data_IF_147278001398
#
_entry.id   IF_147278001398
#
_cell.length_a   1.000
_cell.length_b   1.000
_cell.length_c   1.000
_cell.angle_alpha   90.00
_cell.angle_beta   90.00
_cell.angle_gamma   90.00
#
_symmetry.space_group_name_H-M   'P 1'
#
loop_
_entity.id
_entity.type
_entity.pdbx_description
1 polymer ?
#
# COMPACT_ATOMS: atom_id res chain seq x y z
N UNK A 1 59.76 48.12 17.34
CA UNK A 1 58.77 48.78 16.72
C UNK A 1 57.66 48.15 17.08
N UNK A 2 56.90 48.58 18.23
CA UNK A 2 56.22 49.94 18.89
C UNK A 2 54.53 49.42 18.30
N UNK A 3 53.91 48.72 19.67
CA UNK A 3 52.10 49.19 19.95
C UNK A 3 51.26 48.86 18.76
N UNK A 4 50.04 48.22 19.21
CA UNK A 4 49.61 48.26 19.96
C UNK A 4 48.58 47.23 20.18
N UNK A 5 48.53 47.28 21.94
CA UNK A 5 47.45 47.03 22.88
C UNK A 5 46.16 47.38 22.90
N UNK A 6 45.32 47.42 23.51
CA UNK A 6 44.13 47.72 24.00
C UNK A 6 42.65 48.06 23.20
N UNK A 7 41.69 47.26 23.34
CA UNK A 7 40.48 47.35 23.95
C UNK A 7 40.22 46.16 25.50
N UNK A 8 40.41 46.43 26.38
CA UNK A 8 39.35 47.01 27.49
C UNK A 8 38.54 45.78 28.09
N UNK A 9 38.93 44.97 29.61
CA UNK A 9 38.19 45.46 30.66
C UNK A 9 36.73 45.41 30.56
N UNK A 10 36.29 44.83 30.93
CA UNK A 10 36.13 44.93 32.58
C UNK A 10 34.84 43.97 32.74
N UNK A 11 35.02 43.38 34.05
CA UNK A 11 34.49 42.78 35.04
C UNK A 11 33.13 42.62 35.32
N UNK A 12 32.32 41.28 35.60
CA UNK A 12 31.33 41.69 36.80
C UNK A 12 31.06 40.27 36.95
N UNK A 13 31.97 39.64 38.17
CA UNK A 13 31.23 38.83 39.75
C UNK A 13 29.95 38.31 39.73
N UNK A 14 29.99 37.08 41.10
CA UNK A 14 29.80 36.26 40.76
C UNK A 14 28.43 34.78 41.04
N UNK A 15 28.72 33.91 41.13
CA UNK A 15 27.54 33.13 41.62
C UNK A 15 26.14 33.14 41.46
N UNK A 16 25.83 32.13 40.66
CA UNK A 16 24.14 31.50 40.72
C UNK A 16 24.62 30.05 41.02
N UNK A 17 23.93 29.24 42.10
CA UNK A 17 23.75 27.78 41.91
C UNK A 17 23.34 27.21 40.49
N UNK A 18 23.47 25.47 40.00
CA UNK A 18 22.99 24.98 41.32
C UNK A 18 23.17 23.29 40.19
N UNK A 19 24.11 22.63 41.29
CA UNK A 19 23.10 21.19 41.23
C UNK A 19 22.70 20.28 38.96
N UNK A 20 23.69 19.17 39.56
CA UNK A 20 22.99 18.23 38.96
C UNK A 20 24.35 16.88 38.93
N UNK A 21 24.56 15.88 39.48
CA UNK A 21 23.84 14.95 39.41
C UNK A 21 24.32 13.69 38.67
N UNK A 22 25.11 12.61 38.10
CA UNK A 22 24.82 10.92 38.07
C UNK A 22 24.97 11.24 36.73
N UNK A 23 25.60 10.41 35.83
CA UNK A 23 24.86 9.26 34.97
C UNK A 23 26.31 8.41 34.85
N UNK A 24 25.59 6.99 35.11
CA UNK A 24 25.47 5.90 35.32
C UNK A 24 25.46 5.02 33.76
N UNK A 25 27.30 4.88 33.19
CA UNK A 25 27.42 3.90 32.11
C UNK A 25 26.65 2.84 32.71
N UNK A 26 25.08 2.96 32.18
CA UNK A 26 24.80 1.53 31.52
C UNK A 26 24.86 1.73 30.32
N UNK A 27 25.89 0.76 29.85
CA UNK A 27 26.26 -0.18 28.69
C UNK A 27 25.04 -0.75 28.19
N UNK A 28 23.99 -0.18 27.18
CA UNK A 28 23.02 -1.21 26.61
C UNK A 28 23.29 -1.79 25.70
N UNK A 29 23.49 -3.02 26.03
CA UNK A 29 23.34 -4.01 24.86
C UNK A 29 21.85 -4.18 24.55
N UNK A 30 21.28 -3.71 24.04
CA UNK A 30 19.76 -3.51 23.29
C UNK A 30 20.38 -4.49 22.02
N UNK A 31 20.14 -5.29 22.12
CA UNK A 31 19.37 -6.69 20.97
C UNK A 31 18.90 -5.67 19.71
N UNK A 32 19.68 -5.52 18.86
CA UNK A 32 18.62 -5.36 17.55
C UNK A 32 17.67 -6.80 17.11
N UNK A 33 16.42 -6.26 17.34
CA UNK A 33 15.30 -7.70 17.60
C UNK A 33 14.38 -7.07 16.18
N UNK A 34 14.77 -7.86 15.02
CA UNK A 34 13.49 -7.38 14.32
C UNK A 34 12.97 -6.39 13.54
N UNK A 35 13.38 -5.67 12.88
CA UNK A 35 12.64 -4.78 12.89
C UNK A 35 12.04 -5.54 11.61
N UNK A 36 10.70 -6.06 12.06
CA UNK A 36 9.50 -6.62 10.88
C UNK A 36 9.18 -5.77 9.90
N UNK A 37 9.52 -6.01 8.72
CA UNK A 37 9.42 -5.39 7.73
C UNK A 37 7.84 -5.83 7.21
N UNK A 38 6.98 -4.87 8.01
CA UNK A 38 5.46 -4.33 7.15
C UNK A 38 5.85 -4.03 5.70
N UNK A 39 5.44 -4.84 5.04
CA UNK A 39 4.93 -5.00 3.58
C UNK A 39 3.56 -4.43 3.68
N UNK A 40 3.71 -3.53 3.98
CA UNK A 40 2.07 -2.34 3.60
C UNK A 40 2.59 -2.67 2.31
N UNK A 41 1.31 -3.47 1.62
CA UNK A 41 1.42 -3.34 0.33
C UNK A 41 -0.23 -2.51 -0.35
N UNK A 42 0.59 -2.24 -1.00
CA UNK A 42 0.00 -0.22 -1.56
C UNK A 42 -0.83 -1.16 -2.61
N UNK A 43 -2.12 -2.14 -2.12
CA UNK A 43 -2.70 -3.12 -3.19
C UNK A 43 -4.06 -1.74 -2.64
N UNK A 44 -4.99 -1.75 -3.72
CA UNK A 44 -6.18 -1.03 -3.39
C UNK A 44 -7.10 -1.96 -2.21
N UNK A 45 -7.97 -1.52 -1.11
CA UNK A 45 -8.73 -2.63 -0.67
C UNK A 45 -9.34 -3.76 -1.74
N UNK A 46 -9.05 -4.53 -0.90
CA UNK A 46 -9.89 -5.56 -1.91
C UNK A 46 -11.40 -5.90 -1.65
N UNK A 47 -12.31 -5.06 -2.61
CA UNK A 47 -13.36 -4.98 -3.03
C UNK A 47 -14.40 -5.80 -3.73
N UNK A 48 -15.52 -6.43 -2.86
CA UNK A 48 -16.58 -7.43 -3.71
C UNK A 48 -17.63 -6.53 -4.32
N UNK A 49 -18.02 -7.08 -5.78
CA UNK A 49 -18.69 -6.98 -6.39
C UNK A 49 -19.81 -7.27 -6.37
N UNK A 50 -20.89 -7.01 -6.56
CA UNK A 50 -22.27 -8.17 -7.33
C UNK A 50 -21.86 -8.43 -8.31
N UNK A 51 -23.35 -8.73 -9.25
CA UNK A 51 -23.19 -8.91 -10.86
C UNK A 51 -23.84 -8.21 -11.50
N UNK A 52 -24.43 -7.77 -10.64
CA UNK A 52 -25.22 -5.98 -11.43
C UNK A 52 -23.79 -4.88 -11.50
N UNK A 53 -23.31 -4.71 -10.49
CA UNK A 53 -21.88 -3.65 -10.94
C UNK A 53 -21.16 -4.29 -11.84
N UNK A 54 -21.24 -5.80 -11.91
CA UNK A 54 -19.84 -6.16 -12.64
C UNK A 54 -20.49 -6.30 -14.63
N UNK A 55 -21.98 -6.35 -14.36
CA UNK A 55 -22.30 -6.45 -15.77
C UNK A 55 -22.64 -4.70 -15.87
N UNK A 56 -22.81 -3.74 -15.18
CA UNK A 56 -22.28 -2.54 -15.90
C UNK A 56 -20.95 -2.17 -15.83
N UNK A 57 -19.81 -2.34 -15.08
CA UNK A 57 -18.05 -2.58 -15.44
C UNK A 57 -17.92 -3.09 -16.62
N UNK A 58 -18.26 -4.52 -17.25
CA UNK A 58 -17.84 -5.36 -18.33
C UNK A 58 -18.63 -4.31 -19.82
N UNK A 59 -19.91 -4.20 -19.41
CA UNK A 59 -20.85 -3.51 -20.70
C UNK A 59 -21.46 -5.16 -21.11
N UNK A 60 -21.68 -5.99 -20.24
CA UNK A 60 -22.44 -7.38 -20.96
C UNK A 60 -23.62 -7.45 -19.86
N UNK A 61 -24.61 -7.94 -19.78
CA UNK A 61 -26.12 -8.44 -19.66
C UNK A 61 -25.44 -9.82 -18.46
N UNK A 62 -26.46 -9.72 -17.72
CA UNK A 62 -26.21 -10.78 -17.01
C UNK A 62 -26.39 -11.91 -17.39
N UNK A 63 -27.30 -11.96 -18.07
CA UNK A 63 -27.30 -13.63 -18.68
C UNK A 63 -26.13 -13.66 -19.18
N UNK A 64 -25.60 -12.72 -20.17
CA UNK A 64 -23.76 -13.49 -21.30
C UNK A 64 -23.25 -13.27 -20.14
N UNK A 65 -23.10 -12.98 -18.56
CA UNK A 65 -22.17 -12.94 -17.84
C UNK A 65 -22.29 -14.92 -17.40
N UNK A 66 -23.25 -15.25 -17.08
CA UNK A 66 -23.40 -16.73 -16.52
C UNK A 66 -23.41 -17.25 -17.99
N UNK A 67 -23.71 -17.46 -18.78
CA UNK A 67 -23.36 -17.80 -20.22
C UNK A 67 -21.55 -18.18 -20.26
N UNK A 68 -20.62 -17.13 -20.45
CA UNK A 68 -19.47 -17.07 -20.34
C UNK A 68 -18.89 -17.86 -18.85
N UNK A 69 -19.31 -18.54 -17.64
CA UNK A 69 -19.04 -19.22 -16.74
C UNK A 69 -19.28 -20.58 -17.06
N UNK A 70 -20.33 -20.56 -17.44
CA UNK A 70 -20.92 -22.17 -18.04
C UNK A 70 -20.05 -22.90 -19.31
N UNK A 71 -18.93 -23.82 -18.89
CA UNK A 71 -18.06 -24.45 -19.39
C UNK A 71 -18.78 -25.01 -20.74
N UNK A 72 -20.07 -25.60 -20.47
CA UNK A 72 -21.35 -25.78 -21.92
C UNK A 72 -21.63 -25.25 -22.73
N UNK A 73 -21.36 -24.03 -22.13
CA UNK A 73 -21.55 -22.73 -23.59
C UNK A 73 -20.80 -22.50 -24.49
N UNK A 74 -21.15 -22.08 -25.72
CA UNK A 74 -19.85 -22.07 -26.58
C UNK A 74 -19.65 -20.23 -26.74
N UNK A 75 -19.89 -20.11 -25.66
CA UNK A 75 -19.14 -18.50 -24.71
C UNK A 75 -18.41 -18.33 -23.63
N UNK A 76 -18.20 -19.41 -23.40
CA UNK A 76 -17.51 -20.27 -22.22
C UNK A 76 -15.91 -19.24 -22.44
N UNK A 77 -15.64 -18.39 -21.42
CA UNK A 77 -14.00 -17.75 -21.29
C UNK A 77 -13.40 -18.39 -19.73
N UNK A 78 -12.50 -18.57 -19.99
CA UNK A 78 -11.71 -19.82 -18.83
C UNK A 78 -11.28 -18.70 -18.01
N UNK A 79 -10.74 -17.95 -18.34
CA UNK A 79 -10.31 -16.35 -17.76
C UNK A 79 -11.06 -15.63 -16.88
N UNK A 80 -12.40 -15.78 -17.12
CA UNK A 80 -13.46 -15.01 -16.57
C UNK A 80 -13.15 -15.52 -14.61
N UNK A 81 -13.26 -14.32 -14.25
CA UNK A 81 -13.20 -14.40 -12.65
C UNK A 81 -14.26 -15.25 -12.17
N UNK A 82 -14.11 -15.98 -11.12
CA UNK A 82 -14.81 -16.86 -10.53
C UNK A 82 -15.88 -16.71 -9.43
N UNK A 83 -17.15 -16.56 -9.72
CA UNK A 83 -17.67 -16.09 -8.51
C UNK A 83 -17.66 -16.83 -7.35
N UNK A 84 -17.91 -16.08 -6.03
CA UNK A 84 -17.79 -16.55 -4.89
C UNK A 84 -19.01 -16.25 -4.01
N UNK A 85 -18.82 -17.10 -2.79
CA UNK A 85 -20.41 -16.51 -1.97
C UNK A 85 -20.36 -16.29 -0.67
N UNK A 86 -20.83 -15.00 -0.04
CA UNK A 86 -20.57 -14.67 0.74
C UNK A 86 -22.80 -14.45 1.42
N UNK A 87 -22.15 -15.59 2.12
CA UNK A 87 -24.07 -15.99 2.60
C UNK A 87 -25.07 -15.95 1.90
N UNK A 88 -25.99 -15.76 1.68
CA UNK A 88 -26.83 -16.11 0.17
C UNK A 88 -26.29 -14.97 -1.05
N UNK A 89 -25.66 -14.12 -0.94
CA UNK A 89 -24.94 -13.69 -2.12
C UNK A 89 -23.49 -14.00 -3.01
N UNK A 90 -23.82 -14.34 -4.78
CA UNK A 90 -22.48 -14.34 -5.35
C UNK A 90 -22.38 -12.93 -5.32
N UNK A 91 -20.87 -13.31 -5.00
CA UNK A 91 -19.95 -11.72 -5.17
C UNK A 91 -18.62 -11.95 -6.32
N UNK A 92 -18.20 -10.94 -6.95
CA UNK A 92 -16.79 -11.34 -7.72
C UNK A 92 -15.69 -10.40 -6.59
N UNK A 93 -14.27 -10.48 -7.41
CA UNK A 93 -13.08 -9.47 -6.64
C UNK A 93 -13.37 -8.83 -7.62
N UNK A 94 -13.42 -7.34 -7.14
CA UNK A 94 -12.52 -6.45 -8.24
C UNK A 94 -11.73 -6.23 -8.83
N UNK A 95 -10.75 -6.75 -8.22
CA UNK A 95 -9.06 -6.93 -8.91
C UNK A 95 -8.84 -7.95 -9.81
N UNK A 96 -9.47 -8.97 -9.42
CA UNK A 96 -10.16 -10.09 -10.93
C UNK A 96 -10.35 -9.62 -11.86
N UNK A 97 -11.78 -8.53 -11.58
CA UNK A 97 -12.43 -8.18 -12.81
C UNK A 97 -11.32 -6.93 -13.90
N UNK A 98 -10.55 -6.35 -12.92
CA UNK A 98 -9.99 -5.54 -13.36
C UNK A 98 -8.67 -6.12 -14.07
N UNK A 99 -8.59 -6.82 -14.03
CA UNK A 99 -6.95 -8.20 -14.56
C UNK A 99 -7.89 -8.79 -15.74
N UNK A 100 -8.70 -9.12 -15.65
CA UNK A 100 -9.56 -9.33 -16.93
C UNK A 100 -9.77 -8.61 -17.95
N UNK A 101 -10.30 -7.32 -17.76
CA UNK A 101 -10.24 -6.54 -18.76
C UNK A 101 -8.68 -5.58 -19.01
N UNK A 102 -8.02 -5.55 -18.49
CA UNK A 102 -6.97 -5.46 -18.28
C UNK A 102 -6.46 -6.48 -19.44
N UNK A 103 -6.06 -7.99 -19.22
CA UNK A 103 -6.36 -8.90 -20.04
C UNK A 103 -7.18 -8.83 -21.90
N UNK A 104 -8.35 -8.35 -21.59
CA UNK A 104 -8.83 -8.30 -23.04
C UNK A 104 -8.73 -7.13 -23.63
N UNK A 105 -8.21 -5.92 -23.14
CA UNK A 105 -7.60 -4.64 -23.71
C UNK A 105 -6.35 -5.30 -23.83
N UNK A 106 -5.80 -5.93 -23.70
CA UNK A 106 -4.47 -6.51 -23.93
C UNK A 106 -4.41 -7.50 -25.46
N UNK A 107 -5.21 -8.33 -25.30
CA UNK A 107 -5.59 -9.10 -26.77
C UNK A 107 -6.00 -8.26 -27.23
N UNK A 108 -7.37 -7.52 -27.76
CA UNK A 108 -7.80 -6.83 -28.75
C UNK A 108 -6.92 -5.62 -29.10
N UNK A 109 -5.89 -5.17 -28.56
CA UNK A 109 -5.22 -4.20 -29.05
C UNK A 109 -3.33 -4.79 -29.52
N UNK A 110 -3.14 -6.29 -28.98
CA UNK A 110 -1.94 -6.92 -29.23
C UNK A 110 -0.59 -6.29 -28.39
N UNK A 111 -0.69 -6.31 -27.25
CA UNK A 111 0.12 -6.76 -26.98
C UNK A 111 1.08 -4.65 -26.61
N UNK A 112 0.38 -4.36 -25.78
CA UNK A 112 2.04 -2.95 -25.48
C UNK A 112 2.71 -3.32 -24.14
N UNK A 113 3.47 -3.73 -23.79
CA UNK A 113 3.99 -3.50 -22.55
C UNK A 113 4.24 -1.95 -22.95
N UNK A 114 3.37 -1.25 -21.72
CA UNK A 114 3.88 0.00 -21.47
C UNK A 114 4.33 0.17 -20.01
#
# INVERSE_FOLDING_TARGET
>A
MIFYSKLCCCCARPRFLRLAALNHRRDERHMESGKMMNMTTNSPPTRALTIKVVADRIGRSRASIYEMMDKKSPRYDAAFPTPFKIGVKTLFVEAEIEQYLKAKIAESRGSLSV
#
